data_IF_063057104168
#
_entry.id   IF_063057104168
#
_cell.length_a   1.000
_cell.length_b   1.000
_cell.length_c   1.000
_cell.angle_alpha   90.00
_cell.angle_beta   90.00
_cell.angle_gamma   90.00
#
_symmetry.space_group_name_H-M   'P 1'
#
loop_
_entity.id
_entity.type
_entity.pdbx_description
1 polymer ?
#
# COMPACT_ATOMS: atom_id res chain seq x y z
N UNK A 1 9.45 -20.15 -7.12
CA UNK A 1 7.90 -19.75 -6.50
C UNK A 1 8.14 -20.16 -5.26
N UNK A 2 8.21 -19.26 -4.17
CA UNK A 2 7.84 -19.16 -2.62
C UNK A 2 6.16 -18.75 -1.85
N UNK A 3 5.81 -20.02 -1.90
CA UNK A 3 4.19 -19.71 -1.63
C UNK A 3 4.06 -18.91 -0.18
N UNK A 4 5.21 -18.49 0.32
CA UNK A 4 5.20 -17.75 1.78
C UNK A 4 5.50 -16.00 1.30
N UNK A 5 5.95 -16.02 0.13
CA UNK A 5 6.20 -14.80 -0.49
C UNK A 5 4.99 -14.27 -0.81
N UNK A 6 4.17 -15.44 -1.71
CA UNK A 6 2.61 -14.46 -1.95
C UNK A 6 1.46 -14.36 -1.40
N UNK A 7 1.86 -15.49 -0.14
CA UNK A 7 0.99 -15.48 0.78
C UNK A 7 0.76 -14.12 1.37
N UNK A 8 2.38 -13.99 1.81
CA UNK A 8 3.13 -11.97 2.42
C UNK A 8 2.05 -11.24 1.56
N UNK A 9 2.61 -11.14 0.25
CA UNK A 9 1.88 -10.23 -0.25
C UNK A 9 0.01 -10.27 -0.68
N UNK A 10 -0.23 -11.19 0.24
CA UNK A 10 -1.62 -11.58 -0.35
C UNK A 10 -2.22 -10.86 1.08
N UNK A 11 -1.60 -11.07 2.21
CA UNK A 11 -1.96 -10.56 3.62
C UNK A 11 -1.81 -9.02 3.72
N UNK A 12 -0.70 -8.93 3.17
CA UNK A 12 -0.53 -7.10 2.96
C UNK A 12 -1.21 -6.49 1.48
N UNK A 13 -1.50 -7.55 0.62
CA UNK A 13 -2.58 -6.82 -0.50
C UNK A 13 -3.54 -6.48 0.13
N UNK A 14 -4.59 -7.22 1.11
CA UNK A 14 -5.90 -7.18 1.97
C UNK A 14 -5.55 -5.97 3.12
N UNK A 15 -4.61 -5.73 3.85
CA UNK A 15 -4.32 -4.80 4.66
C UNK A 15 -4.50 -3.37 4.48
N UNK A 16 -4.35 -3.03 3.19
CA UNK A 16 -4.68 -2.00 2.16
C UNK A 16 -6.35 -1.56 2.02
N UNK A 17 -7.15 -2.27 1.69
CA UNK A 17 -8.83 -2.22 1.23
C UNK A 17 -8.73 -1.64 2.67
N UNK A 18 -8.71 -3.01 3.74
CA UNK A 18 -9.59 -2.19 4.95
C UNK A 18 -9.29 -0.72 5.75
N UNK A 19 -7.38 -0.56 5.09
CA UNK A 19 -6.85 0.65 5.84
C UNK A 19 -7.95 1.83 5.01
N UNK A 20 -8.08 1.59 3.72
CA UNK A 20 -8.74 2.25 2.86
C UNK A 20 -10.57 2.65 3.04
N UNK A 21 -11.16 1.47 3.32
CA UNK A 21 -12.45 1.09 3.55
C UNK A 21 -12.78 2.37 5.02
N UNK A 22 -11.75 1.77 5.89
CA UNK A 22 -11.52 2.82 7.19
C UNK A 22 -11.89 3.94 6.72
N UNK A 23 -10.75 4.89 6.44
CA UNK A 23 -10.14 6.04 6.12
C UNK A 23 -11.90 6.81 5.44
N UNK A 24 -12.75 6.04 4.41
CA UNK A 24 -13.63 6.61 3.94
C UNK A 24 -14.88 6.25 4.37
N UNK A 25 -15.08 5.81 5.59
CA UNK A 25 -16.69 5.75 6.59
C UNK A 25 -16.37 6.69 7.43
N UNK A 26 -14.99 6.61 8.09
CA UNK A 26 -14.87 7.59 9.23
C UNK A 26 -14.23 8.66 9.01
N UNK A 27 -14.08 8.87 8.08
CA UNK A 27 -13.20 10.11 7.16
C UNK A 27 -12.39 11.15 8.27
N UNK A 28 -11.68 10.33 9.28
CA UNK A 28 -10.36 10.20 10.28
C UNK A 28 -9.21 9.67 9.29
N UNK A 29 -8.37 10.26 9.55
CA UNK A 29 -7.05 9.89 9.21
C UNK A 29 -5.95 9.51 10.94
N UNK A 30 -6.63 10.79 11.99
CA UNK A 30 -5.82 10.45 12.87
C UNK A 30 -5.04 8.97 13.51
N UNK A 31 -4.05 9.00 13.05
CA UNK A 31 -3.34 7.68 14.16
C UNK A 31 -2.44 6.58 13.04
N UNK A 32 -2.84 7.24 11.74
CA UNK A 32 -2.00 6.85 10.34
C UNK A 32 -0.54 7.79 10.24
N UNK A 33 0.07 6.84 10.31
CA UNK A 33 1.66 7.19 9.79
C UNK A 33 1.87 7.27 8.25
N UNK A 34 1.84 9.02 7.47
CA UNK A 34 2.16 8.89 6.51
C UNK A 34 3.51 8.56 6.13
N UNK A 35 4.32 8.65 6.81
CA UNK A 35 5.79 7.99 6.47
C UNK A 35 5.72 6.72 6.22
N UNK A 36 5.18 5.92 7.30
CA UNK A 36 4.61 4.79 6.80
C UNK A 36 4.46 4.16 5.58
N UNK A 37 2.94 4.49 5.15
CA UNK A 37 2.53 4.46 3.80
C UNK A 37 4.21 4.98 2.44
N UNK A 38 4.44 5.92 2.88
CA UNK A 38 5.55 6.18 1.98
C UNK A 38 7.05 5.59 1.97
N UNK A 39 7.63 4.92 3.12
CA UNK A 39 8.43 3.72 3.02
C UNK A 39 7.78 2.44 2.57
N UNK A 40 6.73 2.18 2.81
CA UNK A 40 6.19 0.90 2.24
C UNK A 40 6.00 0.90 0.90
N UNK A 41 5.88 1.91 -0.06
CA UNK A 41 5.85 2.58 -1.60
C UNK A 41 7.29 1.64 -2.14
N UNK A 42 8.28 2.80 -1.26
CA UNK A 42 9.57 2.64 -1.98
C UNK A 42 10.02 0.92 -1.64
N UNK A 43 9.40 0.50 -0.56
CA UNK A 43 9.71 -0.86 -0.50
C UNK A 43 9.11 -1.71 -1.69
N UNK A 44 8.10 -1.51 -2.01
CA UNK A 44 7.36 -2.25 -3.40
C UNK A 44 8.07 -2.16 -4.39
N UNK A 45 8.86 -0.71 -4.47
CA UNK A 45 9.16 -0.11 -5.80
C UNK A 45 10.67 -1.59 -6.17
N UNK A 46 11.48 -0.95 -5.14
CA UNK A 46 12.63 -1.84 -4.92
C UNK A 46 12.06 -3.44 -4.85
N UNK A 47 11.27 -3.73 -4.49
CA UNK A 47 10.56 -5.43 -4.70
C UNK A 47 10.43 -5.65 -6.37
N UNK A 48 9.72 -4.44 -6.72
CA UNK A 48 9.69 -5.10 -8.38
C UNK A 48 10.31 -4.97 -8.87
N UNK A 49 11.36 -3.95 -9.02
CA UNK A 49 12.71 -3.62 -9.88
C UNK A 49 13.65 -4.52 -9.52
N UNK A 50 13.69 -5.51 -8.37
CA UNK A 50 14.51 -6.67 -8.17
C UNK A 50 13.58 -7.45 -8.89
N UNK A 51 12.44 -8.30 -8.50
CA UNK A 51 11.71 -9.55 -9.48
C UNK A 51 12.09 -8.59 -11.13
N UNK A 52 11.84 -7.66 -11.61
CA UNK A 52 12.30 -7.16 -12.47
C UNK A 52 13.23 -7.64 -13.67
N UNK A 53 14.55 -7.50 -12.43
CA UNK A 53 15.77 -7.66 -13.07
C UNK A 53 16.38 -9.14 -12.56
N UNK A 54 15.85 -9.93 -11.71
CA UNK A 54 16.21 -10.92 -11.35
C UNK A 54 15.95 -12.52 -11.07
N UNK A 55 14.39 -11.63 -10.64
CA UNK A 55 13.35 -13.02 -11.18
C UNK A 55 12.00 -12.57 -11.79
N UNK A 56 11.73 -12.75 -12.96
CA UNK A 56 10.28 -12.36 -13.66
C UNK A 56 9.55 -13.14 -13.20
N UNK A 57 8.87 -13.58 -12.07
CA UNK A 57 7.42 -14.31 -12.62
C UNK A 57 6.41 -13.66 -11.46
N UNK A 58 5.22 -14.36 -12.11
CA UNK A 58 4.17 -13.83 -12.03
C UNK A 58 3.75 -12.83 -10.59
N UNK A 59 4.35 -13.38 -9.43
CA UNK A 59 4.37 -12.46 -8.49
C UNK A 59 4.61 -10.77 -8.26
N UNK A 60 5.71 -10.44 -9.51
CA UNK A 60 5.76 -9.11 -9.80
C UNK A 60 4.39 -8.68 -9.67
N UNK A 61 2.91 -9.31 -10.14
CA UNK A 61 1.96 -8.47 -10.19
C UNK A 61 0.92 -7.99 -9.01
N UNK A 62 1.48 -8.78 -7.78
CA UNK A 62 1.40 -8.67 -6.61
C UNK A 62 1.87 -7.60 -5.71
N UNK A 63 3.36 -7.43 -6.30
CA UNK A 63 3.83 -6.54 -5.64
C UNK A 63 3.00 -4.79 -6.59
N UNK A 64 2.66 -5.08 -7.53
CA UNK A 64 2.13 -3.68 -8.30
C UNK A 64 1.10 -3.74 -8.09
N UNK A 65 0.05 -4.57 -7.66
CA UNK A 65 -1.40 -4.65 -6.92
C UNK A 65 -1.06 -3.67 -5.61
N UNK A 66 0.02 -4.25 -5.31
CA UNK A 66 0.22 -3.64 -3.82
C UNK A 66 0.70 -2.21 -3.79
N UNK A 67 1.27 -1.72 -4.03
CA UNK A 67 2.08 -0.64 -4.74
C UNK A 67 1.13 0.38 -4.94
N UNK A 68 0.04 0.00 -5.71
CA UNK A 68 -0.88 0.35 -6.42
C UNK A 68 -2.21 0.73 -5.05
N UNK A 69 -2.45 0.04 -4.57
CA UNK A 69 -3.47 0.01 -3.48
C UNK A 69 -3.02 1.24 -2.47
N UNK A 70 -1.48 0.52 -1.82
CA UNK A 70 -1.00 1.71 -0.76
C UNK A 70 -0.79 3.30 -1.25
N UNK A 71 -0.84 3.60 -2.60
CA UNK A 71 -0.49 4.82 -3.23
C UNK A 71 -2.08 5.37 -3.19
N UNK A 72 -3.20 4.77 -3.59
CA UNK A 72 -4.27 4.88 -3.36
C UNK A 72 -4.61 5.68 -1.63
N UNK A 73 -4.22 4.81 -0.89
CA UNK A 73 -4.43 4.48 0.80
C UNK A 73 -3.99 5.86 1.01
N UNK A 74 -2.65 6.03 0.54
CA UNK A 74 -1.69 7.28 0.67
C UNK A 74 -1.95 8.89 0.47
N UNK A 75 -2.68 8.58 -0.99
CA UNK A 75 -3.48 9.96 -1.60
C UNK A 75 -4.60 10.38 -0.66
N UNK A 76 -5.29 9.11 -0.60
CA UNK A 76 -6.74 9.41 0.21
C UNK A 76 -6.41 9.95 1.82
N UNK A 77 -5.50 9.48 2.38
CA UNK A 77 -4.71 9.82 3.60
C UNK A 77 -4.72 11.78 4.02
N UNK A 78 -4.23 12.00 2.41
CA UNK A 78 -3.73 13.58 2.33
C UNK A 78 -4.84 14.49 1.85
N UNK A 79 -5.79 14.04 1.11
CA UNK A 79 -7.38 14.06 0.90
C UNK A 79 -7.89 14.65 2.33
N UNK A 80 -7.78 13.40 3.10
CA UNK A 80 -8.84 13.67 4.20
C UNK A 80 -8.19 14.58 5.55
N UNK A 81 -6.66 14.61 5.73
CA UNK A 81 -5.77 14.98 6.29
C UNK A 81 -6.46 16.62 6.06
N UNK A 82 -6.25 17.16 4.55
CA UNK A 82 -6.58 18.50 4.45
C UNK A 82 -7.83 19.02 4.87
N UNK A 83 -8.85 18.26 4.90
CA UNK A 83 -10.17 18.38 5.37
C UNK A 83 -10.44 18.81 6.60
N UNK A 84 -9.60 18.01 7.63
CA UNK A 84 -9.68 17.93 8.67
C UNK A 84 -9.20 19.31 9.32
N UNK A 85 -8.35 19.70 8.45
CA UNK A 85 -7.61 20.71 9.14
C UNK A 85 -8.03 21.95 8.65
N UNK A 86 -8.75 22.21 7.80
CA UNK A 86 -10.02 23.16 7.44
C UNK A 86 -11.63 23.10 8.45
N UNK A 87 -11.42 22.65 9.57
CA UNK A 87 -12.64 22.64 9.85
C UNK A 87 -12.20 23.22 11.57
#
# INVERSE_FOLDING_TARGET
>A
MSIFETGMLICFGVSWPVSILKTIKTKQVAGKSPLFLIIICAGYICGIIHKALFSNDWVIILYIINLFLVSIDCFLYFYFSKRLQKK
#
